data_IF_832564048881
#
_entry.id   IF_832564048881
#
_cell.length_a   1.000
_cell.length_b   1.000
_cell.length_c   1.000
_cell.angle_alpha   90.00
_cell.angle_beta   90.00
_cell.angle_gamma   90.00
#
_symmetry.space_group_name_H-M   'P 1'
#
loop_
_entity.id
_entity.type
_entity.pdbx_description
1 polymer ?
#
# COMPACT_ATOMS: atom_id res chain seq x y z
N UNK A 1 -23.16 22.40 23.58
CA UNK A 1 -23.15 21.88 21.92
C UNK A 1 -22.83 20.81 21.56
N UNK A 2 -23.62 19.95 21.39
CA UNK A 2 -22.89 18.14 20.60
C UNK A 2 -22.88 18.30 19.29
N UNK A 3 -21.12 18.75 19.67
CA UNK A 3 -20.96 18.11 17.86
C UNK A 3 -20.76 16.61 17.54
N UNK A 4 -21.96 16.29 17.20
CA UNK A 4 -21.33 15.07 16.51
C UNK A 4 -20.50 15.01 15.44
N UNK A 5 -19.91 14.04 15.33
CA UNK A 5 -19.01 13.87 14.56
C UNK A 5 -19.55 14.30 12.91
N UNK A 6 -18.74 14.18 11.93
CA UNK A 6 -19.44 14.41 10.61
C UNK A 6 -19.97 13.09 10.23
N UNK A 7 -21.10 12.43 10.71
CA UNK A 7 -21.60 11.46 10.34
C UNK A 7 -21.74 10.68 9.10
N UNK A 8 -20.60 11.47 8.58
CA UNK A 8 -20.72 11.31 6.81
C UNK A 8 -20.05 10.51 6.11
N UNK A 9 -19.03 10.27 6.10
CA UNK A 9 -17.91 9.85 5.52
C UNK A 9 -17.35 8.23 6.10
N UNK A 10 -16.72 8.68 7.51
CA UNK A 10 -16.60 7.63 8.53
C UNK A 10 -17.52 6.18 9.20
N UNK A 11 -16.55 5.12 8.41
CA UNK A 11 -16.78 3.88 9.11
C UNK A 11 -17.64 3.96 10.45
N UNK A 12 -19.38 3.82 10.26
CA UNK A 12 -19.77 3.70 12.03
C UNK A 12 -18.94 2.60 12.90
N UNK A 13 -18.27 1.64 12.61
CA UNK A 13 -17.78 0.62 13.65
C UNK A 13 -16.27 1.95 13.67
N UNK A 14 -15.58 2.37 13.59
CA UNK A 14 -14.44 2.89 13.86
C UNK A 14 -14.59 4.00 15.02
N UNK A 15 -15.66 4.27 15.40
CA UNK A 15 -16.57 5.48 16.30
C UNK A 15 -16.82 3.68 17.75
N UNK A 16 -17.33 3.00 17.11
CA UNK A 16 -17.98 1.75 18.01
C UNK A 16 -16.26 1.59 18.99
N UNK A 17 -15.66 1.46 17.68
CA UNK A 17 -14.23 0.79 18.53
C UNK A 17 -13.53 1.65 19.66
N UNK A 18 -13.23 3.17 19.07
CA UNK A 18 -12.87 4.18 20.18
C UNK A 18 -13.69 4.46 21.06
N UNK A 19 -14.41 4.14 21.22
CA UNK A 19 -15.32 4.30 22.16
C UNK A 19 -15.04 3.15 22.90
N UNK A 20 -15.32 2.13 22.63
CA UNK A 20 -15.16 0.79 23.73
C UNK A 20 -13.61 0.94 23.67
N UNK A 21 -12.17 1.51 23.40
CA UNK A 21 -11.17 1.11 23.88
C UNK A 21 -11.35 2.47 24.39
N UNK A 22 -12.09 3.70 24.97
CA UNK A 22 -11.68 4.60 26.25
C UNK A 22 -12.06 3.63 27.54
N UNK A 23 -13.59 3.05 27.07
CA UNK A 23 -14.10 1.98 28.40
C UNK A 23 -12.97 1.44 28.90
N UNK A 24 -12.66 0.30 27.93
CA UNK A 24 -11.59 -0.84 28.13
C UNK A 24 -10.34 0.44 29.53
N UNK A 25 -9.86 1.04 28.45
CA UNK A 25 -8.84 1.93 29.08
C UNK A 25 -9.12 2.31 30.19
N UNK A 26 -10.05 3.38 30.73
CA UNK A 26 -10.91 3.42 32.10
C UNK A 26 -11.25 2.77 32.98
N UNK A 27 -11.38 1.28 32.64
CA UNK A 27 -11.72 0.43 33.12
C UNK A 27 -10.72 -0.26 34.35
N UNK A 28 -9.27 -0.38 33.47
CA UNK A 28 -8.23 -1.04 33.76
C UNK A 28 -7.24 -0.35 34.76
N UNK A 29 -6.76 -0.70 36.29
CA UNK A 29 -6.30 -0.13 37.02
C UNK A 29 -5.27 -0.91 37.20
N UNK A 30 -3.93 -0.36 35.96
CA UNK A 30 -2.98 -0.93 35.79
C UNK A 30 -1.92 0.30 34.62
N UNK A 31 -1.21 0.83 35.94
CA UNK A 31 -0.15 1.93 35.88
C UNK A 31 0.60 1.58 33.95
N UNK A 32 1.05 0.80 33.80
CA UNK A 32 1.69 0.74 32.33
C UNK A 32 0.15 0.46 30.92
N UNK A 33 -0.71 0.50 31.47
CA UNK A 33 -2.08 0.66 30.11
C UNK A 33 -1.78 1.61 29.14
N UNK A 34 -1.67 0.90 27.96
CA UNK A 34 -2.20 2.14 26.80
C UNK A 34 -2.91 1.70 25.87
N UNK A 35 -3.35 3.13 25.28
CA UNK A 35 -4.80 3.25 24.37
C UNK A 35 -4.31 2.06 23.02
N UNK A 36 -2.85 1.95 22.60
CA UNK A 36 -2.81 0.98 21.47
C UNK A 36 -3.10 -0.50 22.56
N UNK A 37 -2.95 -0.59 23.73
CA UNK A 37 -2.94 -2.04 23.90
C UNK A 37 -4.24 -2.45 24.25
N UNK A 38 -4.96 -1.78 24.64
CA UNK A 38 -6.81 -1.40 24.89
C UNK A 38 -7.18 -1.35 23.33
N UNK A 39 -6.97 -0.93 22.53
CA UNK A 39 -7.06 -0.77 20.79
C UNK A 39 -7.44 -2.60 20.22
N UNK A 40 -6.18 -2.95 20.83
CA UNK A 40 -6.04 -4.41 20.64
C UNK A 40 -6.43 -5.13 20.85
N UNK A 41 -7.56 -5.11 22.48
CA UNK A 41 -8.15 -5.74 23.22
C UNK A 41 -9.21 -5.35 22.61
N UNK A 42 -9.83 -4.21 22.58
CA UNK A 42 -11.14 -4.44 21.53
C UNK A 42 -11.10 -5.29 19.85
N UNK A 43 -10.19 -5.06 19.08
CA UNK A 43 -9.71 -5.71 17.55
C UNK A 43 -9.87 -6.98 17.86
N UNK A 44 -9.45 -7.66 19.00
CA UNK A 44 -9.49 -9.23 19.02
C UNK A 44 -10.74 -9.35 19.56
N UNK A 45 -11.38 -8.57 20.66
CA UNK A 45 -13.01 -9.07 21.04
C UNK A 45 -13.94 -8.95 19.50
N UNK A 46 -13.45 -8.42 18.86
CA UNK A 46 -14.30 -8.43 17.60
C UNK A 46 -13.78 -9.58 16.17
N UNK A 47 -12.58 -10.31 16.98
CA UNK A 47 -11.63 -11.38 15.95
C UNK A 47 -11.06 -10.43 14.37
N UNK A 48 -10.86 -8.84 14.79
CA UNK A 48 -10.05 -7.73 13.38
C UNK A 48 -8.93 -8.29 13.74
N UNK A 49 -8.45 -8.47 14.64
CA UNK A 49 -6.67 -8.90 15.42
C UNK A 49 -6.21 -10.28 14.64
N UNK A 50 -5.23 -10.64 14.12
CA UNK A 50 -4.18 -9.84 13.60
C UNK A 50 -4.85 -9.39 12.39
N UNK A 51 -6.00 -9.04 11.52
CA UNK A 51 -6.41 -8.77 10.10
C UNK A 51 -5.97 -7.02 10.45
N UNK A 52 -6.52 -6.15 10.74
CA UNK A 52 -6.32 -5.11 11.60
C UNK A 52 -4.98 -5.37 12.30
N UNK A 53 -4.01 -4.24 11.84
CA UNK A 53 -3.04 -3.87 12.54
C UNK A 53 -2.56 -2.52 13.37
N UNK A 54 -2.20 -2.21 14.55
CA UNK A 54 -1.81 -1.60 15.79
C UNK A 54 -0.47 -0.97 15.38
N UNK A 55 0.30 -0.20 14.84
CA UNK A 55 0.63 0.38 14.73
C UNK A 55 1.41 2.01 15.67
N UNK A 56 2.16 1.86 16.44
CA UNK A 56 2.47 2.72 17.39
C UNK A 56 3.53 3.74 16.55
N UNK A 57 3.13 5.60 16.69
CA UNK A 57 4.18 6.08 16.39
C UNK A 57 5.50 5.95 17.60
N UNK A 58 6.99 6.67 16.86
CA UNK A 58 7.29 6.48 17.91
C UNK A 58 8.08 7.08 18.71
N UNK A 59 7.82 6.87 20.44
CA UNK A 59 7.81 7.76 21.58
C UNK A 59 6.76 8.47 21.69
N UNK A 60 5.00 8.10 21.00
CA UNK A 60 3.94 8.49 20.92
C UNK A 60 3.24 6.82 21.36
N UNK A 61 2.62 6.32 22.58
CA UNK A 61 1.79 5.67 22.67
C UNK A 61 0.28 5.13 22.81
N UNK A 62 0.00 6.90 22.44
CA UNK A 62 -1.75 7.42 22.60
C UNK A 62 -1.61 8.02 21.34
N UNK A 63 -0.69 8.15 20.21
CA UNK A 63 -1.15 8.34 18.93
C UNK A 63 -0.78 6.77 18.17
N UNK A 64 -1.67 6.72 17.21
CA UNK A 64 -1.63 4.59 16.77
C UNK A 64 -2.37 4.44 14.68
N UNK A 65 -1.46 4.33 14.16
CA UNK A 65 -2.27 4.07 12.87
C UNK A 65 -2.50 2.46 12.92
N UNK A 66 -3.45 2.33 12.10
CA UNK A 66 -4.11 1.64 11.91
C UNK A 66 -4.36 1.01 10.29
N UNK A 67 -4.12 -0.42 10.15
CA UNK A 67 -3.82 -0.49 8.96
C UNK A 67 -4.23 -2.29 8.68
N UNK A 68 -4.66 -2.60 7.74
CA UNK A 68 -4.98 -4.05 7.14
C UNK A 68 -4.00 -4.88 6.63
N UNK A 69 -3.95 -5.75 7.03
CA UNK A 69 -3.04 -6.86 6.91
C UNK A 69 -3.24 -8.04 5.23
N UNK A 70 -3.27 -7.33 4.51
CA UNK A 70 -3.93 -7.82 3.18
C UNK A 70 -4.38 -9.34 3.17
N UNK A 71 -4.51 -9.99 3.94
CA UNK A 71 -4.84 -11.10 3.68
C UNK A 71 -6.17 -11.53 4.54
N UNK A 72 -6.76 -11.08 3.52
CA UNK A 72 -8.61 -11.20 3.90
C UNK A 72 -9.18 -12.85 4.20
N UNK A 73 -9.64 -12.89 5.67
CA UNK A 73 -10.21 -13.68 5.70
C UNK A 73 -11.77 -13.41 5.70
N UNK A 74 -12.88 -13.81 5.51
CA UNK A 74 -14.70 -13.75 5.49
C UNK A 74 -14.66 -12.65 6.80
N UNK A 75 -14.42 -11.41 7.16
CA UNK A 75 -14.99 -10.35 7.78
C UNK A 75 -15.69 -9.79 7.23
N UNK A 76 -17.40 -10.56 7.28
CA UNK A 76 -18.00 -9.84 6.14
C UNK A 76 -18.92 -9.01 7.11
N UNK A 77 -19.13 -8.57 9.03
CA UNK A 77 -19.30 -7.87 9.57
C UNK A 77 -19.07 -6.83 9.51
N UNK A 78 -17.51 -6.86 9.44
CA UNK A 78 -16.34 -5.60 9.82
C UNK A 78 -15.95 -5.38 8.01
N UNK A 79 -16.27 -5.68 7.36
CA UNK A 79 -15.72 -5.86 5.84
C UNK A 79 -15.41 -4.49 5.51
N UNK A 80 -16.27 -2.96 5.99
CA UNK A 80 -16.30 -2.07 5.61
C UNK A 80 -15.13 -1.52 6.41
N UNK A 81 -15.03 -1.68 7.53
CA UNK A 81 -14.14 -1.26 8.25
C UNK A 81 -12.56 -1.33 8.25
N UNK A 82 -12.44 -2.88 8.00
CA UNK A 82 -11.32 -3.31 7.18
C UNK A 82 -10.70 -2.95 5.72
N UNK A 83 -11.61 -2.11 4.72
CA UNK A 83 -11.49 -2.15 3.57
C UNK A 83 -11.05 -0.52 4.37
N UNK A 84 -11.28 0.01 4.92
CA UNK A 84 -10.59 1.46 5.11
C UNK A 84 -9.75 1.88 5.90
N UNK A 85 -9.22 0.78 6.80
CA UNK A 85 -8.71 0.89 7.60
C UNK A 85 -7.02 0.47 6.40
N UNK A 86 -6.62 1.52 5.63
CA UNK A 86 -5.33 1.48 4.86
C UNK A 86 -4.44 2.34 5.78
N UNK A 87 -4.98 3.58 6.25
CA UNK A 87 -4.32 4.21 7.08
C UNK A 87 -5.07 5.53 8.02
N UNK A 88 -5.39 4.70 8.95
CA UNK A 88 -6.22 5.79 9.84
C UNK A 88 -5.48 5.55 10.94
N UNK A 89 -5.19 7.25 11.34
CA UNK A 89 -4.63 7.38 12.50
C UNK A 89 -5.78 8.62 13.48
N UNK A 90 -5.16 7.59 14.82
CA UNK A 90 -5.77 7.95 15.50
C UNK A 90 -4.78 8.56 16.46
N UNK A 91 -5.38 9.69 17.61
CA UNK A 91 -4.96 10.43 18.71
C UNK A 91 -5.73 10.36 19.99
N UNK A 92 -5.35 9.38 20.94
CA UNK A 92 -5.94 9.35 21.98
C UNK A 92 -5.60 10.40 23.31
N UNK A 93 -4.81 10.85 22.94
CA UNK A 93 -4.52 12.05 23.98
C UNK A 93 -6.24 13.10 23.70
N UNK A 94 -6.84 13.51 22.92
CA UNK A 94 -8.03 13.78 22.54
C UNK A 94 -8.88 13.30 23.13
N UNK A 95 -9.73 14.14 23.84
CA UNK A 95 -11.22 13.76 24.43
C UNK A 95 -12.21 13.23 23.00
N UNK A 96 -12.69 12.15 23.44
CA UNK A 96 -13.69 11.14 22.39
C UNK A 96 -14.54 12.25 21.78
N UNK A 97 -14.86 13.31 22.13
CA UNK A 97 -15.83 14.55 21.90
C UNK A 97 -15.04 15.34 20.98
N UNK A 98 -13.46 14.89 21.02
CA UNK A 98 -12.75 15.98 20.05
C UNK A 98 -12.10 15.23 18.81
N UNK A 99 -13.21 14.65 18.18
CA UNK A 99 -12.27 13.90 16.95
C UNK A 99 -10.96 13.46 17.19
N UNK A 100 -11.01 11.99 17.64
CA UNK A 100 -9.89 10.91 17.49
C UNK A 100 -9.59 10.69 16.72
N UNK A 101 -10.09 10.83 15.32
CA UNK A 101 -9.42 10.63 13.66
C UNK A 101 -8.84 12.00 13.41
N UNK A 102 -7.34 11.89 13.26
CA UNK A 102 -6.54 12.62 12.67
C UNK A 102 -6.64 12.72 11.29
N UNK A 103 -6.55 11.71 10.60
CA UNK A 103 -6.72 11.27 9.29
C UNK A 103 -6.73 10.06 8.77
N UNK A 104 -7.38 9.71 7.69
CA UNK A 104 -7.42 8.19 6.87
C UNK A 104 -7.24 8.30 5.85
N UNK A 105 -6.65 7.66 5.22
CA UNK A 105 -6.07 7.50 3.27
C UNK A 105 -7.74 7.23 3.04
N UNK A 106 -8.04 7.11 1.95
CA UNK A 106 -9.12 6.31 1.02
C UNK A 106 -8.73 4.75 1.14
N UNK A 107 -10.06 3.91 0.79
CA UNK A 107 -10.13 2.63 0.79
C UNK A 107 -9.18 1.86 -0.31
N UNK A 108 -9.09 0.89 0.34
CA UNK A 108 -8.35 -0.21 -0.99
C UNK A 108 -9.27 -0.31 -2.14
N UNK A 109 -8.77 0.34 -3.11
CA UNK A 109 -9.48 -0.25 -4.76
C UNK A 109 -10.05 -0.88 -4.95
N UNK A 110 -11.58 -1.16 -4.92
CA UNK A 110 -12.05 -2.74 -5.21
C UNK A 110 -11.95 -2.59 -6.81
N UNK A 111 -11.05 -4.38 -7.42
CA UNK A 111 -10.98 -4.95 -8.23
C UNK A 111 -11.98 -5.10 -9.44
N UNK A 112 -12.27 -4.96 -9.96
CA UNK A 112 -13.81 -5.01 -11.03
C UNK A 112 -13.06 -5.13 -12.54
N UNK A 113 -13.65 -6.05 -13.22
CA UNK A 113 -13.24 -6.41 -14.50
C UNK A 113 -14.44 -5.02 -15.47
N UNK A 114 -13.92 -4.61 -16.42
CA UNK A 114 -14.10 -4.08 -17.33
C UNK A 114 -15.66 -3.80 -17.92
N UNK A 115 -16.21 -5.28 -18.17
CA UNK A 115 -17.65 -5.49 -18.72
C UNK A 115 -18.08 -5.73 -17.54
N UNK A 116 -17.76 -6.34 -16.36
CA UNK A 116 -18.86 -5.58 -14.75
C UNK A 116 -18.75 -4.57 -14.14
N UNK A 117 -17.77 -3.65 -14.30
CA UNK A 117 -18.12 -2.57 -13.92
C UNK A 117 -19.02 -1.47 -15.22
N UNK A 118 -19.01 -1.73 -16.61
CA UNK A 118 -20.08 -0.88 -17.44
C UNK A 118 -21.37 -1.44 -17.29
N UNK A 119 -21.37 -2.60 -16.87
CA UNK A 119 -23.10 -2.62 -17.08
C UNK A 119 -23.90 -2.40 -15.94
N UNK A 120 -22.99 -2.87 -14.36
CA UNK A 120 -23.59 -2.93 -13.10
C UNK A 120 -23.01 -1.59 -12.31
N UNK A 121 -21.84 -0.96 -12.52
CA UNK A 121 -21.70 0.04 -11.67
C UNK A 121 -21.63 1.61 -12.08
N UNK A 122 -21.28 1.21 -13.53
CA UNK A 122 -20.94 2.84 -14.22
C UNK A 122 -21.77 3.69 -13.97
N UNK A 123 -21.49 5.39 -14.18
CA UNK A 123 -22.20 6.13 -14.18
C UNK A 123 -21.81 7.30 -14.34
N UNK A 124 -22.42 7.76 -15.58
CA UNK A 124 -21.75 9.16 -16.23
C UNK A 124 -20.76 10.47 -15.46
N UNK A 125 -21.29 10.65 -13.77
CA UNK A 125 -20.43 11.32 -12.98
C UNK A 125 -19.49 11.06 -12.24
N UNK A 126 -19.11 9.81 -12.08
CA UNK A 126 -18.01 8.88 -11.81
C UNK A 126 -16.85 9.69 -12.82
N UNK A 127 -15.51 9.70 -11.63
CA UNK A 127 -14.58 10.56 -12.12
C UNK A 127 -12.85 9.29 -12.39
N UNK A 128 -12.77 9.46 -13.22
CA UNK A 128 -11.86 8.28 -13.77
C UNK A 128 -10.72 8.94 -14.07
N UNK A 129 -9.30 8.24 -13.43
CA UNK A 129 -8.19 8.77 -13.31
C UNK A 129 -7.02 7.52 -13.76
N UNK A 130 -5.47 7.72 -14.51
CA UNK A 130 -4.87 7.35 -14.39
C UNK A 130 -4.32 6.84 -13.10
N UNK A 131 -3.97 5.35 -13.24
CA UNK A 131 -3.49 4.25 -11.88
C UNK A 131 -2.01 4.14 -12.09
N UNK A 132 -1.42 4.63 -10.91
CA UNK A 132 0.37 4.74 -11.03
C UNK A 132 0.49 3.71 -10.17
N UNK A 133 1.87 2.61 -10.33
CA UNK A 133 2.59 1.52 -9.18
C UNK A 133 3.45 2.41 -8.36
N UNK A 134 3.14 2.49 -7.61
CA UNK A 134 4.37 2.97 -6.26
C UNK A 134 3.68 2.63 -4.79
N UNK A 135 4.43 3.20 -4.02
CA UNK A 135 4.05 3.62 -2.88
C UNK A 135 3.33 5.00 -2.58
N UNK A 136 2.13 4.69 -1.63
CA UNK A 136 1.57 6.06 -1.23
C UNK A 136 2.48 6.60 -0.04
N UNK A 137 2.14 8.05 -0.32
CA UNK A 137 2.94 8.67 0.92
C UNK A 137 1.71 9.29 1.02
N UNK A 138 1.11 9.76 3.16
CA UNK A 138 0.56 10.68 3.43
C UNK A 138 0.70 11.18 3.74
N UNK A 139 0.64 12.78 3.81
CA UNK A 139 1.21 13.80 4.23
C UNK A 139 0.04 14.59 5.10
N UNK A 140 0.34 14.61 6.44
CA UNK A 140 -0.73 15.54 6.68
C UNK A 140 0.13 16.91 7.98
N UNK A 141 -0.41 17.71 8.77
CA UNK A 141 0.03 18.30 9.45
C UNK A 141 -0.49 18.11 10.86
N UNK A 142 -0.64 17.77 11.90
CA UNK A 142 -0.65 17.46 13.51
C UNK A 142 -0.60 18.00 14.41
N UNK A 143 -0.93 18.75 15.32
CA UNK A 143 -0.73 19.90 16.26
C UNK A 143 0.73 20.71 15.67
N UNK A 144 0.69 20.71 14.47
CA UNK A 144 1.68 21.99 14.32
C UNK A 144 2.83 21.17 13.26
N UNK A 145 3.09 19.66 13.23
CA UNK A 145 3.93 19.23 12.96
C UNK A 145 3.48 18.69 11.70
N UNK A 146 4.07 18.51 10.78
CA UNK A 146 3.66 17.97 9.15
C UNK A 146 4.44 15.99 9.63
N UNK A 147 3.56 15.24 9.53
CA UNK A 147 3.70 14.08 9.35
C UNK A 147 3.67 13.14 7.80
N UNK A 148 5.13 12.30 7.58
CA UNK A 148 5.28 11.55 6.49
C UNK A 148 4.85 10.15 6.64
N UNK A 149 3.79 9.60 6.40
CA UNK A 149 3.64 8.10 6.28
C UNK A 149 3.31 7.19 5.08
N UNK A 150 3.05 5.95 5.46
CA UNK A 150 3.03 5.31 4.11
C UNK A 150 1.40 4.65 4.71
N UNK A 151 0.56 3.31 3.75
CA UNK A 151 -0.23 3.15 4.25
C UNK A 151 -0.25 2.28 5.43
N UNK A 152 0.85 1.55 5.36
CA UNK A 152 0.93 0.90 6.72
C UNK A 152 2.07 0.98 7.48
N UNK A 153 2.36 2.35 7.78
CA UNK A 153 3.65 2.56 8.66
C UNK A 153 3.27 4.12 8.85
N UNK A 154 3.24 4.61 10.44
CA UNK A 154 3.26 6.33 10.78
C UNK A 154 4.46 7.17 10.25
N UNK A 155 5.43 6.23 10.01
CA UNK A 155 6.75 7.16 9.86
C UNK A 155 7.74 6.27 8.44
N UNK A 156 7.43 7.29 7.45
CA UNK A 156 8.21 6.81 5.85
C UNK A 156 9.44 6.14 6.41
N UNK A 157 10.21 7.04 7.28
CA UNK A 157 11.86 6.51 7.01
C UNK A 157 11.67 5.38 8.21
N UNK A 158 10.73 4.65 8.53
CA UNK A 158 10.96 3.54 9.14
C UNK A 158 10.24 2.20 8.34
N UNK A 159 9.57 2.79 6.89
CA UNK A 159 8.72 1.96 6.07
C UNK A 159 9.98 1.34 5.15
N UNK A 160 10.08 -0.14 5.20
CA UNK A 160 10.75 -0.77 3.96
C UNK A 160 10.05 -1.38 3.21
N UNK A 161 9.93 -1.42 1.91
CA UNK A 161 9.78 -2.88 1.24
C UNK A 161 10.69 -3.81 0.83
N UNK A 162 11.46 -4.75 0.05
CA UNK A 162 12.33 -5.34 -0.10
C UNK A 162 13.57 -4.67 -0.17
N UNK A 163 13.83 -3.70 0.05
CA UNK A 163 15.29 -3.27 -0.60
C UNK A 163 15.78 -2.86 0.93
N UNK A 164 17.18 -3.64 1.25
CA UNK A 164 17.83 -3.87 2.67
C UNK A 164 18.14 -2.54 3.77
N UNK A 165 18.55 -1.71 2.55
CA UNK A 165 18.58 -0.33 3.97
C UNK A 165 18.16 0.92 3.50
N UNK A 166 17.38 0.96 1.92
CA UNK A 166 16.69 2.39 1.71
C UNK A 166 15.15 1.96 2.19
N UNK A 167 14.66 3.23 2.42
CA UNK A 167 13.34 3.61 2.97
C UNK A 167 12.20 4.25 2.34
N UNK A 168 11.06 4.23 2.36
CA UNK A 168 10.57 4.76 1.70
C UNK A 168 10.44 6.05 1.54
N UNK A 169 11.03 6.49 2.84
CA UNK A 169 11.45 8.15 3.58
C UNK A 169 12.45 8.76 2.94
N UNK A 170 13.63 7.80 2.36
CA UNK A 170 14.88 7.96 1.95
C UNK A 170 14.51 8.29 -0.06
N UNK A 171 13.30 7.39 -0.54
CA UNK A 171 13.19 7.41 -1.60
C UNK A 171 12.69 8.97 -1.92
N UNK A 172 11.48 9.09 -1.18
CA UNK A 172 10.66 10.36 -1.10
C UNK A 172 11.93 12.00 -0.84
N UNK A 173 12.60 11.68 -0.02
CA UNK A 173 13.82 12.56 0.35
C UNK A 173 14.09 12.96 -1.36
N UNK A 174 14.73 11.67 -2.00
CA UNK A 174 15.74 11.79 -2.94
C UNK A 174 14.79 12.58 -4.31
N UNK A 175 13.18 12.23 -4.24
CA UNK A 175 12.28 12.67 -5.24
C UNK A 175 12.03 14.46 -4.84
N UNK A 176 12.17 14.69 -3.18
CA UNK A 176 12.32 16.13 -3.05
C UNK A 176 13.57 16.77 -3.48
N UNK A 177 15.02 15.91 -3.50
CA UNK A 177 15.86 16.48 -4.13
C UNK A 177 15.66 16.77 -5.55
N UNK A 178 15.57 16.51 -6.03
CA UNK A 178 14.95 16.03 -8.14
C UNK A 178 14.42 17.46 -7.65
N UNK A 179 13.32 17.76 -7.09
CA UNK A 179 12.48 18.96 -7.51
C UNK A 179 12.83 20.58 -7.17
N UNK A 180 13.39 20.04 -5.45
CA UNK A 180 13.94 20.95 -4.57
C UNK A 180 15.38 21.59 -4.46
N UNK A 181 16.35 21.03 -4.95
CA UNK A 181 17.51 20.62 -4.80
C UNK A 181 18.30 21.65 -5.78
N UNK A 182 18.16 22.15 -6.33
CA UNK A 182 18.17 23.10 -7.04
C UNK A 182 18.44 24.63 -6.69
N UNK A 183 16.94 24.44 -5.24
CA UNK A 183 17.05 25.85 -4.59
C UNK A 183 17.96 25.99 -3.37
N UNK A 184 18.63 25.03 -3.03
CA UNK A 184 19.57 24.44 -1.75
C UNK A 184 20.34 26.26 -1.69
N UNK A 185 20.82 26.30 -1.19
CA UNK A 185 22.13 26.99 -1.30
C UNK A 185 23.58 26.71 -0.79
N UNK A 186 24.37 26.58 -0.85
CA UNK A 186 25.71 26.33 -0.74
C UNK A 186 25.86 25.92 0.57
N UNK A 187 25.48 26.50 1.42
CA UNK A 187 25.51 25.97 2.75
C UNK A 187 24.50 25.05 3.51
N UNK A 188 23.14 25.17 2.38
CA UNK A 188 22.29 24.05 2.96
C UNK A 188 22.82 22.67 2.37
N UNK A 189 23.60 23.08 1.33
CA UNK A 189 24.14 21.35 0.75
C UNK A 189 25.42 21.13 1.48
N UNK A 190 25.91 21.98 2.27
CA UNK A 190 27.17 21.46 3.11
C UNK A 190 26.71 20.64 4.36
N UNK A 191 25.55 20.44 4.90
CA UNK A 191 24.97 20.41 5.75
C UNK A 191 24.41 18.43 5.66
N UNK A 192 24.42 17.92 6.81
CA UNK A 192 24.15 16.34 6.64
C UNK A 192 22.73 16.07 6.20
N UNK A 193 22.83 14.46 5.56
CA UNK A 193 21.59 14.60 4.51
C UNK A 193 20.58 14.40 5.56
N UNK A 194 20.46 14.07 6.85
CA UNK A 194 19.73 14.46 7.90
C UNK A 194 18.63 15.89 7.69
N UNK A 195 19.72 16.55 7.39
CA UNK A 195 19.60 18.20 7.95
C UNK A 195 18.97 18.16 6.58
N UNK A 196 19.05 18.13 5.20
CA UNK A 196 18.95 18.80 4.01
C UNK A 196 17.94 18.08 3.93
N UNK A 197 17.24 16.75 4.31
CA UNK A 197 16.29 16.12 4.11
C UNK A 197 14.98 16.76 4.98
N UNK A 198 15.37 17.36 6.29
CA UNK A 198 14.18 18.52 6.63
C UNK A 198 14.02 19.70 6.23
N UNK A 199 15.42 20.63 5.89
CA UNK A 199 15.00 21.79 4.49
C UNK A 199 13.57 21.31 3.44
N UNK A 200 14.17 19.97 2.99
CA UNK A 200 13.56 19.73 1.07
C UNK A 200 12.35 19.29 1.78
N UNK A 201 11.73 18.93 2.85
CA UNK A 201 10.50 18.64 3.10
C UNK A 201 9.80 19.96 3.57
N UNK A 202 10.76 20.99 4.13
CA UNK A 202 9.88 21.94 4.76
C UNK A 202 9.56 22.80 3.53
N UNK A 203 10.24 22.58 2.44
CA UNK A 203 9.72 23.27 1.20
C UNK A 203 9.06 22.92 0.76
N UNK A 204 8.51 21.32 1.01
CA UNK A 204 7.63 20.46 0.05
C UNK A 204 6.18 21.19 0.25
N UNK A 205 6.07 20.90 2.09
CA UNK A 205 5.26 21.49 3.03
C UNK A 205 4.64 23.15 2.86
N UNK A 206 5.27 24.25 2.48
CA UNK A 206 5.47 25.31 2.56
C UNK A 206 4.31 25.48 1.66
N UNK A 207 3.37 25.14 0.27
CA UNK A 207 2.19 25.57 0.05
C UNK A 207 1.12 24.70 0.55
N UNK A 208 1.74 23.67 1.27
CA UNK A 208 0.31 22.83 1.97
C UNK A 208 -0.64 24.01 3.04
N UNK A 209 -2.28 23.47 2.86
CA UNK A 209 -2.68 23.37 3.99
C UNK A 209 -3.01 22.49 4.90
N UNK A 210 -2.54 23.09 6.19
CA UNK A 210 -2.39 22.41 7.34
C UNK A 210 -3.95 21.71 7.75
N UNK A 211 -5.07 22.07 7.20
CA UNK A 211 -6.08 21.70 7.35
C UNK A 211 -6.64 20.66 6.42
N UNK A 212 -5.70 20.13 5.85
CA UNK A 212 -5.74 19.23 4.64
C UNK A 212 -4.84 17.96 5.18
N UNK A 213 -5.23 16.96 4.68
CA UNK A 213 -4.62 15.56 4.30
C UNK A 213 -4.12 15.33 2.83
N UNK A 214 -3.01 14.98 2.53
CA UNK A 214 -2.71 14.78 1.29
C UNK A 214 -1.77 13.34 0.84
N UNK A 215 -2.23 12.65 -0.02
CA UNK A 215 -1.61 11.25 -0.49
C UNK A 215 -0.83 11.49 -2.33
N UNK A 216 0.07 10.96 -2.06
CA UNK A 216 1.18 10.71 -2.82
C UNK A 216 1.29 9.28 -3.48
N UNK A 217 1.49 9.46 -4.80
CA UNK A 217 2.64 8.06 -4.93
C UNK A 217 3.93 8.09 -5.32
N UNK A 218 4.88 7.73 -4.85
CA UNK A 218 6.47 7.80 -4.71
C UNK A 218 6.47 6.93 -6.62
N UNK A 219 7.10 7.06 -7.16
CA UNK A 219 7.02 6.08 -8.18
C UNK A 219 8.94 6.66 -8.73
N UNK A 220 9.52 5.84 -7.41
CA UNK A 220 11.10 5.54 -8.00
C UNK A 220 11.90 4.39 -7.98
N UNK A 221 12.67 4.05 -9.33
CA UNK A 221 13.53 2.80 -9.88
C UNK A 221 14.21 1.85 -8.82
N UNK A 222 14.46 2.43 -7.50
CA UNK A 222 14.79 1.08 -6.53
C UNK A 222 13.37 0.64 -5.83
N UNK A 223 11.84 0.93 -6.02
CA UNK A 223 11.19 0.40 -5.49
C UNK A 223 10.62 -0.67 -6.23
N UNK A 224 9.88 -1.90 -5.72
CA UNK A 224 9.38 -2.79 -6.38
C UNK A 224 8.01 -2.34 -7.48
N UNK A 225 7.97 -2.23 -8.55
CA UNK A 225 7.04 -2.25 -9.82
C UNK A 225 6.35 -3.59 -10.37
N UNK A 226 4.82 -3.49 -10.85
CA UNK A 226 4.57 -4.21 -11.83
C UNK A 226 5.07 -4.18 -12.79
N UNK A 227 5.10 -2.54 -12.97
CA UNK A 227 5.25 -1.62 -14.35
C UNK A 227 6.69 -1.45 -14.48
N UNK A 228 7.65 -1.59 -15.60
CA UNK A 228 8.75 -0.98 -15.75
C UNK A 228 8.65 0.29 -16.22
N UNK A 229 8.69 1.25 -15.91
CA UNK A 229 8.89 2.75 -15.87
C UNK A 229 10.17 3.13 -16.50
N UNK A 230 10.92 2.21 -16.67
CA UNK A 230 12.11 2.56 -17.42
C UNK A 230 12.52 3.18 -18.76
N UNK A 231 11.43 2.40 -19.54
CA UNK A 231 11.45 3.07 -21.14
C UNK A 231 10.39 4.35 -21.21
N UNK A 232 9.70 4.84 -20.16
CA UNK A 232 8.96 5.85 -20.10
C UNK A 232 9.63 6.82 -19.77
N UNK A 233 10.20 6.78 -18.18
CA UNK A 233 10.69 7.76 -17.63
C UNK A 233 12.60 7.96 -17.29
N UNK A 234 13.26 6.88 -18.29
CA UNK A 234 14.50 6.48 -17.97
C UNK A 234 14.80 5.91 -16.77
N UNK A 235 16.19 5.62 -16.60
CA UNK A 235 16.90 4.09 -15.87
C UNK A 235 16.63 4.66 -14.76
N UNK A 236 16.74 5.96 -13.95
CA UNK A 236 16.90 6.51 -13.05
C UNK A 236 15.61 7.11 -12.08
N UNK A 237 14.55 6.70 -12.48
CA UNK A 237 13.15 7.99 -12.37
C UNK A 237 12.95 7.90 -11.00
N UNK A 238 12.32 8.79 -10.62
CA UNK A 238 12.02 9.77 -9.51
C UNK A 238 10.83 10.71 -9.72
N UNK A 239 9.54 9.82 -9.23
CA UNK A 239 8.60 10.93 -10.03
C UNK A 239 7.47 10.85 -8.76
N UNK A 240 6.90 12.12 -8.40
CA UNK A 240 5.99 12.04 -7.06
C UNK A 240 4.40 12.83 -8.05
N UNK A 241 3.47 11.69 -7.66
CA UNK A 241 1.98 12.09 -7.94
C UNK A 241 1.03 12.28 -7.06
N UNK A 242 0.47 13.48 -6.82
CA UNK A 242 -0.56 14.25 -6.23
C UNK A 242 -2.04 13.35 -6.34
N UNK A 243 -2.30 12.31 -5.96
CA UNK A 243 -3.17 11.64 -6.12
C UNK A 243 -4.64 11.79 -5.20
N UNK A 244 -4.85 12.11 -4.11
CA UNK A 244 -5.54 12.82 -3.04
C UNK A 244 -5.49 13.72 -2.36
N UNK A 245 -6.45 14.53 -1.91
CA UNK A 245 -6.74 15.52 -1.14
C UNK A 245 -7.68 15.26 -0.16
N UNK A 246 -7.70 15.43 0.91
CA UNK A 246 -9.12 15.09 1.84
C UNK A 246 -9.02 16.36 2.69
N UNK A 247 -10.23 16.83 3.34
CA UNK A 247 -10.06 17.75 4.14
C UNK A 247 -10.43 16.92 5.80
N UNK A 248 -9.63 17.40 6.53
CA UNK A 248 -9.23 16.73 7.82
C UNK A 248 -10.62 16.68 9.10
N UNK A 249 -11.36 17.52 8.85
CA UNK A 249 -12.48 18.49 9.61
C UNK A 249 -13.70 17.56 8.56
N UNK A 250 -13.68 17.53 7.76
CA UNK A 250 -14.56 17.54 6.93
C UNK A 250 -14.97 15.65 6.89
N UNK A 251 -13.28 14.82 6.66
CA UNK A 251 -13.13 13.64 5.62
C UNK A 251 -13.82 13.93 4.09
N UNK A 252 -14.01 14.96 4.16
CA UNK A 252 -14.16 14.65 2.60
C UNK A 252 -13.42 15.22 1.42
N UNK A 253 -13.22 14.36 0.53
CA UNK A 253 -12.03 14.16 -0.56
C UNK A 253 -12.30 15.39 -1.68
N UNK A 254 -11.23 16.09 -1.64
CA UNK A 254 -11.27 17.68 -2.59
C UNK A 254 -10.94 17.33 -3.86
N UNK A 255 -11.50 17.81 -5.01
CA UNK A 255 -11.18 18.01 -6.42
C UNK A 255 -9.57 18.00 -6.31
N UNK A 256 -9.05 17.28 -7.00
CA UNK A 256 -6.89 17.35 -6.91
C UNK A 256 -7.30 18.58 -8.15
N UNK A 257 -7.87 18.31 -9.03
CA UNK A 257 -7.40 19.38 -10.05
C UNK A 257 -8.44 21.13 -9.85
N UNK A 258 -8.92 21.04 -8.64
CA UNK A 258 -9.26 22.16 -8.40
C UNK A 258 -8.71 22.72 -7.61
N UNK A 259 -8.08 21.67 -6.19
CA UNK A 259 -7.33 22.08 -5.56
C UNK A 259 -5.93 22.06 -6.01
N UNK A 260 -5.04 21.97 -7.40
CA UNK A 260 -3.95 21.87 -7.60
C UNK A 260 -3.53 23.12 -7.62
N UNK A 261 -1.87 22.46 -6.73
CA UNK A 261 -1.02 23.38 -6.53
C UNK A 261 -0.17 24.05 -7.26
N UNK A 262 0.12 25.22 -7.43
CA UNK A 262 0.71 25.82 -8.68
C UNK A 262 2.05 25.53 -8.35
N UNK A 263 2.56 25.94 -7.03
CA UNK A 263 3.85 25.66 -6.73
C UNK A 263 4.32 24.11 -7.25
N UNK A 264 3.22 23.02 -7.04
CA UNK A 264 4.10 21.59 -7.41
C UNK A 264 3.80 21.26 -8.73
N UNK A 265 3.03 22.25 -10.09
CA UNK A 265 3.17 22.45 -10.91
C UNK A 265 4.37 22.41 -11.68
N UNK A 266 5.07 24.19 -10.88
CA UNK A 266 6.57 24.11 -11.40
C UNK A 266 7.41 23.91 -11.04
N UNK A 267 7.35 22.86 -9.81
CA UNK A 267 8.41 22.21 -9.50
C UNK A 267 8.52 20.65 -10.61
N UNK A 268 7.34 20.56 -10.99
CA UNK A 268 7.18 19.00 -11.70
C UNK A 268 6.51 17.86 -10.94
N UNK A 269 5.99 18.43 -9.92
CA UNK A 269 5.32 16.82 -9.62
C UNK A 269 3.80 16.98 -10.22
N UNK A 270 3.61 15.63 -10.60
CA UNK A 270 2.77 14.92 -11.78
C UNK A 270 1.14 15.02 -10.85
N UNK A 271 0.23 14.75 -11.35
CA UNK A 271 -0.91 14.87 -11.35
C UNK A 271 -1.73 13.47 -12.39
N UNK A 272 -2.35 12.32 -11.85
CA UNK A 272 -3.34 11.53 -12.56
C UNK A 272 -3.79 12.03 -13.88
N UNK A 273 -3.78 11.70 -15.13
CA UNK A 273 -4.77 11.88 -16.17
C UNK A 273 -5.79 11.57 -15.76
N UNK A 274 -7.04 12.75 -16.06
CA UNK A 274 -8.35 12.83 -15.83
C UNK A 274 -8.91 12.53 -17.32
N UNK A 275 -10.02 11.48 -17.49
CA UNK A 275 -10.55 10.90 -18.68
C UNK A 275 -12.06 11.38 -18.02
N UNK A 276 -12.72 12.40 -19.70
CA UNK A 276 -14.00 12.59 -19.44
C UNK A 276 -14.97 12.09 -19.09
N UNK A 277 -14.66 10.63 -19.88
CA UNK A 277 -15.33 9.36 -20.34
C UNK A 277 -14.23 8.19 -20.24
N UNK A 278 -15.40 6.61 -19.92
CA UNK A 278 -14.85 5.77 -19.74
C UNK A 278 -14.46 4.92 -20.79
N UNK A 279 -15.03 5.41 -22.06
CA UNK A 279 -14.72 4.64 -23.41
C UNK A 279 -13.20 5.10 -23.71
N UNK A 280 -12.56 6.54 -23.38
CA UNK A 280 -11.72 6.80 -23.99
C UNK A 280 -10.42 6.21 -22.66
N UNK A 281 -10.72 6.30 -21.58
CA UNK A 281 -9.77 5.54 -20.65
C UNK A 281 -9.74 4.31 -21.07
N UNK A 282 -10.73 3.26 -21.23
CA UNK A 282 -10.45 2.13 -21.45
C UNK A 282 -9.39 1.87 -22.67
N UNK A 283 -9.75 2.83 -23.57
CA UNK A 283 -8.70 2.56 -24.94
C UNK A 283 -7.58 3.40 -24.92
N UNK A 284 -7.13 4.51 -23.73
CA UNK A 284 -6.01 4.54 -23.18
C UNK A 284 -5.12 3.10 -22.85
N UNK A 285 -5.30 2.60 -21.59
CA UNK A 285 -5.12 1.62 -20.62
C UNK A 285 -4.60 0.36 -21.72
N UNK A 286 -5.55 -0.10 -23.03
CA UNK A 286 -5.44 -1.06 -23.99
C UNK A 286 -4.11 -0.81 -24.51
N UNK A 287 -4.64 0.63 -24.94
CA UNK A 287 -2.71 1.06 -26.04
C UNK A 287 -1.65 1.36 -25.54
N UNK A 288 -1.95 1.03 -23.96
CA UNK A 288 -0.63 2.01 -23.25
C UNK A 288 0.22 0.55 -22.43
N UNK A 289 1.09 -0.20 -22.92
CA UNK A 289 1.15 -1.08 -22.07
C UNK A 289 1.69 -0.90 -20.68
N UNK A 290 2.37 0.38 -20.66
CA UNK A 290 2.80 0.58 -19.54
C UNK A 290 1.75 1.74 -18.49
N UNK A 291 0.90 1.57 -18.44
CA UNK A 291 -0.20 1.85 -17.49
C UNK A 291 -0.98 0.40 -16.48
N UNK A 292 -0.94 1.15 -15.39
CA UNK A 292 -1.32 0.29 -14.42
C UNK A 292 -2.58 0.48 -13.68
N UNK A 293 -3.40 0.80 -14.90
CA UNK A 293 -4.76 0.79 -14.87
C UNK A 293 -5.42 2.13 -14.78
N UNK A 294 -6.94 2.13 -14.38
CA UNK A 294 -7.67 3.35 -14.01
C UNK A 294 -7.76 3.35 -12.28
N UNK A 295 -8.08 4.32 -12.01
CA UNK A 295 -8.96 4.18 -10.36
C UNK A 295 -10.48 5.63 -10.94
N UNK A 296 -10.95 4.48 -10.29
CA UNK A 296 -12.69 5.52 -10.67
C UNK A 296 -13.19 5.85 -9.44
N UNK A 297 -13.07 7.37 -9.02
CA UNK A 297 -13.99 7.88 -7.95
C UNK A 297 -15.33 7.96 -8.20
N UNK A 298 -16.33 6.96 -7.58
CA UNK A 298 -17.28 7.09 -7.07
C UNK A 298 -18.23 7.58 -5.86
N UNK A 299 -18.57 8.99 -6.32
CA UNK A 299 -19.26 9.35 -5.03
C UNK A 299 -20.16 8.58 -4.39
N UNK A 300 -20.73 8.11 -3.00
CA UNK A 300 -21.71 7.28 -2.67
C UNK A 300 -22.19 8.49 -1.27
N UNK A 301 -23.22 9.15 -1.35
CA UNK A 301 -23.50 9.96 -0.59
C UNK A 301 -22.51 10.72 0.23
N UNK A 302 -21.62 10.93 1.52
CA UNK A 302 -20.79 11.25 1.69
C UNK A 302 -19.34 10.53 1.90
N UNK A 303 -19.38 9.34 0.81
CA UNK A 303 -18.10 8.72 0.98
C UNK A 303 -17.81 8.61 -0.29
N UNK A 304 -16.35 7.91 -1.09
CA UNK A 304 -15.83 7.75 -2.15
C UNK A 304 -15.27 6.26 -1.96
N UNK A 305 -16.11 5.54 -3.28
CA UNK A 305 -16.17 4.38 -3.22
C UNK A 305 -14.76 4.62 -4.39
N UNK A 306 -13.88 3.81 -4.17
CA UNK A 306 -12.93 3.51 -5.40
C UNK A 306 -12.79 2.14 -5.78
N UNK A 307 -12.92 2.21 -7.13
CA UNK A 307 -12.65 1.11 -8.21
C UNK A 307 -11.42 1.00 -8.63
N UNK A 308 -10.51 0.30 -8.71
CA UNK A 308 -9.88 -0.05 -10.05
C UNK A 308 -9.95 -1.35 -10.80
N UNK A 309 -9.66 -0.64 -12.63
CA UNK A 309 -9.85 -1.42 -13.27
C UNK A 309 -8.30 -1.64 -14.42
N UNK A 310 -7.81 -2.45 -14.50
CA UNK A 310 -6.47 -3.27 -14.89
C UNK A 310 -6.55 -4.07 -16.78
N UNK A 311 -5.65 -4.26 -17.09
CA UNK A 311 -5.41 -4.95 -18.50
C UNK A 311 -5.75 -6.32 -17.46
N UNK A 312 -5.71 -7.29 -18.52
CA UNK A 312 -5.28 -8.84 -18.05
C UNK A 312 -4.00 -8.72 -17.79
N UNK A 313 -3.56 -8.38 -18.46
CA UNK A 313 -1.87 -8.62 -18.35
C UNK A 313 -1.52 -8.27 -16.93
N UNK A 314 -1.85 -7.24 -16.12
CA UNK A 314 -1.89 -6.29 -14.92
C UNK A 314 -2.28 -6.85 -13.96
N UNK A 315 -3.56 -7.51 -13.78
CA UNK A 315 -4.12 -8.43 -12.95
C UNK A 315 -3.36 -9.68 -13.06
N UNK A 316 -3.12 -10.42 -14.23
CA UNK A 316 -1.97 -11.47 -14.03
C UNK A 316 -1.24 -11.28 -13.00
N UNK A 317 -0.46 -10.32 -13.92
CA UNK A 317 1.41 -9.88 -12.57
C UNK A 317 1.00 -9.56 -11.14
N UNK A 318 -0.03 -8.95 -11.08
CA UNK A 318 -0.64 -8.54 -9.27
C UNK A 318 -0.65 -9.71 -8.47
N UNK A 319 -1.46 -11.01 -9.57
CA UNK A 319 -1.80 -12.02 -8.70
C UNK A 319 -0.50 -13.25 -8.82
N UNK A 320 0.70 -12.95 -9.81
CA UNK A 320 1.39 -13.88 -9.23
C UNK A 320 2.83 -13.16 -8.29
N UNK A 321 2.03 -11.85 -8.12
CA UNK A 321 2.55 -11.09 -6.72
C UNK A 321 4.21 -10.91 -7.25
N UNK A 322 4.59 -10.15 -8.05
CA UNK A 322 6.30 -9.61 -8.13
C UNK A 322 6.60 -9.17 -6.85
N UNK A 323 6.20 -8.94 -6.27
CA UNK A 323 6.39 -8.08 -4.84
C UNK A 323 6.76 -9.18 -3.89
N UNK A 324 6.64 -10.87 -3.85
CA UNK A 324 7.07 -11.44 -2.91
C UNK A 324 8.51 -11.40 -3.06
N UNK A 325 9.16 -11.29 -2.01
CA UNK A 325 10.42 -10.60 -1.09
C UNK A 325 11.68 -12.08 -2.02
N UNK A 326 11.00 -12.35 -2.32
CA UNK A 326 11.58 -13.89 -2.95
C UNK A 326 11.28 -14.61 -4.51
N UNK A 327 11.61 -13.73 -5.93
CA UNK A 327 11.15 -13.98 -6.99
C UNK A 327 10.93 -15.34 -7.62
N UNK A 328 11.84 -15.93 -7.05
CA UNK A 328 12.23 -17.35 -7.87
C UNK A 328 10.63 -18.25 -6.77
N UNK A 329 10.55 -17.98 -5.71
CA UNK A 329 9.29 -18.93 -4.84
C UNK A 329 7.62 -18.07 -5.55
N UNK A 330 8.05 -16.91 -5.65
CA UNK A 330 6.84 -15.97 -6.90
C UNK A 330 6.41 -16.95 -8.38
N UNK A 331 7.99 -17.56 -9.06
CA UNK A 331 8.11 -18.34 -10.45
C UNK A 331 7.07 -19.90 -9.74
N UNK A 332 7.72 -20.09 -8.61
CA UNK A 332 7.32 -21.54 -8.39
C UNK A 332 5.96 -21.61 -7.86
N UNK A 333 5.27 -20.61 -7.44
CA UNK A 333 3.86 -20.42 -7.02
C UNK A 333 2.83 -20.24 -8.58
N UNK A 334 3.55 -19.57 -8.90
CA UNK A 334 2.64 -19.61 -10.38
C UNK A 334 2.90 -20.37 -11.20
N UNK A 335 3.48 -21.10 -11.29
CA UNK A 335 4.16 -22.34 -12.26
C UNK A 335 3.29 -23.99 -11.47
N UNK A 336 3.04 -23.98 -10.05
CA UNK A 336 2.40 -24.57 -9.56
C UNK A 336 0.96 -24.67 -9.75
N UNK A 337 0.50 -23.28 -9.66
CA UNK A 337 -0.86 -22.86 -10.24
C UNK A 337 -1.32 -23.09 -11.84
N UNK A 338 -0.34 -23.12 -12.55
CA UNK A 338 -0.76 -22.78 -13.88
C UNK A 338 0.13 -23.94 -14.60
N UNK A 339 0.46 -25.03 -14.56
CA UNK A 339 0.89 -26.30 -14.76
C UNK A 339 0.37 -26.49 -16.34
N UNK A 340 -0.92 -26.46 -17.18
CA UNK A 340 -1.24 -27.02 -17.90
C UNK A 340 -1.34 -25.93 -19.23
N UNK A 341 -0.76 -24.66 -18.76
CA UNK A 341 -1.29 -23.57 -19.83
C UNK A 341 0.44 -22.78 -20.15
N UNK A 342 1.11 -22.94 -19.32
CA UNK A 342 2.51 -22.05 -19.84
C UNK A 342 3.81 -23.41 -18.84
N UNK A 343 4.63 -22.80 -19.99
CA UNK A 343 6.40 -23.39 -19.50
C UNK A 343 7.39 -22.07 -18.54
N UNK A 344 7.94 -22.53 -17.82
CA UNK A 344 8.88 -21.64 -17.06
C UNK A 344 9.31 -20.79 -17.53
N UNK A 345 9.59 -21.06 -19.08
CA UNK A 345 10.63 -20.33 -19.55
C UNK A 345 9.72 -19.42 -20.66
N UNK A 346 8.48 -19.52 -20.73
CA UNK A 346 7.25 -18.77 -21.50
C UNK A 346 6.91 -17.78 -20.44
N UNK A 347 6.70 -18.06 -19.01
CA UNK A 347 5.83 -17.54 -18.05
C UNK A 347 7.52 -16.24 -18.15
N UNK A 348 8.61 -16.68 -17.84
CA UNK A 348 9.82 -15.62 -17.27
C UNK A 348 9.93 -14.62 -18.44
N UNK A 349 10.05 -15.05 -19.69
CA UNK A 349 10.01 -14.26 -20.75
C UNK A 349 8.91 -13.35 -21.05
N UNK A 350 7.58 -13.37 -21.08
CA UNK A 350 6.79 -12.72 -20.99
C UNK A 350 6.21 -11.65 -19.87
N UNK A 351 6.20 -11.91 -18.46
CA UNK A 351 5.95 -11.54 -17.13
C UNK A 351 7.23 -11.33 -16.35
N UNK A 352 8.28 -11.75 -16.15
CA UNK A 352 9.43 -10.89 -16.11
C UNK A 352 10.38 -11.12 -16.62
N UNK A 353 10.99 -10.05 -17.58
CA UNK A 353 11.84 -10.21 -18.41
C UNK A 353 13.13 -9.76 -17.78
N UNK A 354 13.11 -9.28 -16.79
CA UNK A 354 14.35 -8.48 -16.15
C UNK A 354 14.68 -9.52 -15.01
N UNK A 355 14.31 -10.58 -14.37
CA UNK A 355 14.60 -11.87 -13.79
C UNK A 355 16.36 -11.69 -13.77
N UNK A 356 17.53 -11.69 -13.14
CA UNK A 356 18.56 -11.67 -12.75
C UNK A 356 18.56 -13.24 -12.61
N UNK A 357 19.05 -14.08 -14.08
CA UNK A 357 18.97 -15.55 -13.98
C UNK A 357 20.69 -16.17 -13.40
N UNK A 358 20.67 -17.24 -12.14
CA UNK A 358 21.13 -17.33 -11.40
C UNK A 358 22.78 -18.26 -12.35
N UNK A 359 23.60 -17.73 -11.94
CA UNK A 359 25.20 -17.93 -12.41
C UNK A 359 25.69 -19.35 -11.99
N UNK A 360 25.92 -20.21 -12.72
CA UNK A 360 26.56 -21.62 -12.30
C UNK A 360 28.08 -20.93 -11.99
N UNK A 361 29.19 -22.24 -11.40
CA UNK A 361 30.60 -21.90 -10.92
C UNK A 361 31.84 -21.70 -12.16
N UNK A 362 30.79 -22.17 -12.98
CA UNK A 362 31.56 -21.42 -14.35
C UNK A 362 31.45 -20.46 -15.19
N UNK A 363 30.61 -19.76 -14.63
CA UNK A 363 29.90 -18.04 -15.36
C UNK A 363 28.61 -18.66 -16.43
N UNK A 364 28.34 -19.64 -16.20
CA UNK A 364 27.25 -20.04 -16.75
C UNK A 364 25.55 -19.79 -16.43
N UNK A 365 24.84 -19.33 -17.38
CA UNK A 365 23.44 -19.23 -16.55
C UNK A 365 22.70 -20.32 -16.62
N UNK A 366 21.82 -20.86 -15.38
CA UNK A 366 20.99 -22.13 -15.17
C UNK A 366 20.00 -21.74 -15.88
N UNK A 367 19.70 -22.93 -16.61
CA UNK A 367 18.31 -22.98 -16.97
C UNK A 367 16.93 -23.13 -15.63
N UNK A 368 16.47 -21.80 -16.13
CA UNK A 368 15.61 -22.12 -14.88
C UNK A 368 14.27 -23.33 -14.98
N UNK A 369 13.86 -23.76 -15.85
CA UNK A 369 13.37 -25.00 -15.95
C UNK A 369 13.72 -26.06 -14.89
N UNK A 370 15.36 -25.80 -15.07
CA UNK A 370 16.13 -27.13 -14.41
C UNK A 370 15.88 -26.57 -12.84
N UNK A 371 15.85 -24.85 -12.59
CA UNK A 371 16.31 -24.82 -11.48
C UNK A 371 14.83 -24.36 -10.44
N UNK A 372 13.89 -24.95 -10.74
CA UNK A 372 12.54 -24.88 -10.55
C UNK A 372 12.45 -26.51 -10.54
N UNK A 373 12.55 -27.09 -11.33
CA UNK A 373 12.29 -28.61 -10.89
C UNK A 373 13.15 -29.15 -10.17
N UNK A 374 14.64 -28.90 -9.52
CA UNK A 374 15.37 -29.39 -8.75
C UNK A 374 15.03 -28.82 -7.32
N UNK A 375 14.32 -27.31 -7.25
CA UNK A 375 13.75 -27.04 -6.27
C UNK A 375 12.50 -27.89 -5.77
N UNK A 376 11.75 -28.24 -6.58
CA UNK A 376 10.94 -29.17 -6.13
C UNK A 376 10.75 -30.81 -5.92
N UNK A 377 11.95 -31.04 -6.39
CA UNK A 377 12.60 -32.29 -5.77
C UNK A 377 12.83 -32.12 -4.38
N UNK A 378 13.55 -31.21 -4.49
CA UNK A 378 14.25 -30.79 -3.05
C UNK A 378 13.71 -30.85 -1.63
N UNK A 379 12.21 -30.25 -1.70
CA UNK A 379 11.02 -29.86 -1.51
C UNK A 379 10.55 -31.39 -1.02
N UNK A 380 10.06 -31.79 -2.02
CA UNK A 380 9.19 -33.30 -2.34
C UNK A 380 10.30 -33.84 -1.09
N UNK A 381 11.59 -34.15 -1.68
CA UNK A 381 12.43 -35.61 -0.86
C UNK A 381 12.35 -35.01 1.06
N UNK A 382 12.66 -33.54 1.26
CA UNK A 382 12.17 -33.30 2.67
C UNK A 382 11.38 -33.22 3.30
N UNK A 383 10.25 -33.21 2.52
CA UNK A 383 8.81 -33.57 2.96
C UNK A 383 8.57 -34.61 3.39
N UNK A 384 9.19 -36.22 2.68
CA UNK A 384 8.86 -37.37 2.90
C UNK A 384 9.61 -38.00 3.61
N UNK A 385 10.89 -37.33 3.72
CA UNK A 385 12.10 -37.66 4.44
C UNK A 385 11.78 -36.84 6.28
N UNK A 386 11.00 -35.95 6.28
CA UNK A 386 10.29 -35.48 7.65
C UNK A 386 9.27 -36.81 8.10
N UNK A 387 8.27 -37.00 6.75
CA UNK A 387 6.95 -37.64 7.24
C UNK A 387 7.50 -39.03 7.88
N UNK A 388 8.48 -39.72 6.78
CA UNK A 388 9.07 -41.30 6.98
C UNK A 388 9.62 -41.21 8.78
N UNK A 389 10.23 -39.98 9.17
CA UNK A 389 11.04 -39.28 10.26
C UNK A 389 10.18 -39.15 11.80
N UNK A 390 8.86 -38.96 11.51
CA UNK A 390 8.06 -38.57 12.34
C UNK A 390 6.76 -39.98 12.54
N UNK A 391 6.59 -40.73 11.53
CA UNK A 391 5.99 -41.95 11.23
C UNK A 391 6.83 -43.00 11.88
N UNK A 392 7.95 -43.22 11.99
CA UNK A 392 9.08 -43.83 12.57
C UNK A 392 8.76 -43.65 14.05
N UNK A 393 8.84 -42.31 14.57
CA UNK A 393 9.24 -41.64 15.90
C UNK A 393 7.55 -41.54 16.59
N UNK A 394 6.70 -41.59 15.43
CA UNK A 394 5.32 -41.35 16.14
C UNK A 394 4.38 -42.63 15.73
N UNK A 395 4.24 -43.71 15.39
CA UNK A 395 3.37 -44.06 14.52
C UNK A 395 1.70 -44.47 14.93
N UNK A 396 1.25 -43.12 15.57
CA UNK A 396 0.04 -43.10 15.60
C UNK A 396 -0.31 -42.21 14.71
N UNK A 397 0.65 -41.42 14.21
CA UNK A 397 0.19 -40.33 13.08
C UNK A 397 0.72 -41.01 11.81
N UNK A 398 0.68 -42.40 11.14
CA UNK A 398 1.26 -43.12 10.17
C UNK A 398 -0.22 -43.47 9.16
N UNK A 399 -1.51 -42.82 9.66
CA UNK A 399 -2.55 -43.34 9.13
C UNK A 399 -2.79 -42.44 7.72
N UNK A 400 -2.55 -41.62 7.30
CA UNK A 400 -1.69 -40.74 5.92
C UNK A 400 -0.56 -41.32 5.35
N UNK A 401 -0.63 -42.08 4.25
CA UNK A 401 0.29 -42.21 3.44
C UNK A 401 0.73 -41.22 2.26
N UNK A 402 1.78 -40.76 2.64
CA UNK A 402 2.35 -39.78 1.37
C UNK A 402 2.98 -41.03 0.64
N UNK A 403 2.47 -40.49 -0.93
CA UNK A 403 3.16 -41.20 -1.67
C UNK A 403 4.29 -40.36 -1.98
N UNK A 404 5.77 -40.96 -2.51
CA UNK A 404 6.91 -39.97 -3.05
C UNK A 404 6.68 -39.48 -4.88
N UNK A 405 5.52 -39.79 -5.15
CA UNK A 405 5.27 -39.66 -6.64
C UNK A 405 4.58 -37.99 -6.65
#
# INVERSE_FOLDING_TARGET
>A
MNSSLPTTSFPKNVNEIISETYDIYNSINDDNKTYANCLIMVLKKYHLWPNIKVKKFKNRSDIVLLHNNYKMGELYEYRELYEQCRSIVLDFTLSFNNNVVVTYANSIPVRVDINTYITNIYNDKDKCYEAYDGTMISVYNHNGEWHFGTSSCPDANSSKFSHPTKTHGNMFDEILYKYYGKQLTDHELSLTPNEVSKILRSKFVASLNPEMAYEFIIVHYENIHIIDYTNILGENYKELVHVNTKNRNTFVDEDIYTTRLQDYVEVGINYPKEFTNITDAIGYINSNPYSYGLIIKKKQDNSVKLYKISTEIINYREETDPCHPNTWMNILSVYMKNKQEYTIKDYISNYVPNIVLPIDNNGRYIDPTYLIHTLISTIKDSLYNYYVSTTTYFPKYGRYKMNKD
#
